data_IF_886569278651
#
_entry.id   IF_886569278651
#
_cell.length_a   1.000
_cell.length_b   1.000
_cell.length_c   1.000
_cell.angle_alpha   90.00
_cell.angle_beta   90.00
_cell.angle_gamma   90.00
#
_symmetry.space_group_name_H-M   'P 1'
#
loop_
_entity.id
_entity.type
_entity.pdbx_description
1 polymer ?
#
# COMPACT_ATOMS: atom_id res chain seq x y z
N UNK A 1 -20.93 5.55 -32.47
CA UNK A 1 -21.50 4.59 -32.25
C UNK A 1 -21.50 3.57 -31.17
N UNK A 2 -19.88 3.30 -30.86
CA UNK A 2 -19.43 2.29 -29.46
C UNK A 2 -19.64 3.05 -28.26
N UNK A 3 -19.41 4.64 -28.31
CA UNK A 3 -20.41 5.51 -26.80
C UNK A 3 -21.77 4.60 -26.70
N UNK A 4 -22.61 4.83 -27.41
CA UNK A 4 -23.66 4.71 -27.38
C UNK A 4 -24.04 3.68 -27.42
N UNK A 5 -23.99 2.42 -27.85
CA UNK A 5 -23.92 0.98 -27.60
C UNK A 5 -23.07 0.45 -25.83
N UNK A 6 -22.43 1.54 -25.22
CA UNK A 6 -21.79 0.97 -24.08
C UNK A 6 -22.88 1.47 -22.83
N UNK A 7 -23.55 2.64 -23.16
CA UNK A 7 -24.42 3.50 -22.82
C UNK A 7 -25.36 2.60 -22.34
N UNK A 8 -26.07 1.85 -22.96
CA UNK A 8 -27.09 0.65 -23.38
C UNK A 8 -26.94 -0.95 -22.68
N UNK A 9 -25.86 -1.19 -22.38
CA UNK A 9 -25.40 -2.50 -22.06
C UNK A 9 -25.78 -2.21 -20.70
N UNK A 10 -26.13 -2.86 -20.36
CA UNK A 10 -26.51 -3.54 -18.69
C UNK A 10 -25.53 -3.61 -18.03
N UNK A 11 -25.30 -2.63 -17.09
CA UNK A 11 -23.87 -2.74 -16.01
C UNK A 11 -23.47 -3.97 -15.92
N UNK A 12 -24.50 -4.94 -15.29
CA UNK A 12 -24.07 -5.85 -14.90
C UNK A 12 -23.79 -6.84 -15.43
N UNK A 13 -23.62 -6.67 -16.95
CA UNK A 13 -23.11 -7.41 -18.38
C UNK A 13 -21.96 -6.96 -18.49
N UNK A 14 -21.54 -5.66 -18.07
CA UNK A 14 -20.11 -5.36 -17.98
C UNK A 14 -19.26 -5.78 -16.94
N UNK A 15 -19.81 -5.73 -15.83
CA UNK A 15 -18.91 -6.48 -14.97
C UNK A 15 -18.94 -7.63 -14.62
N UNK A 16 -19.41 -8.64 -15.57
CA UNK A 16 -19.63 -10.12 -15.72
C UNK A 16 -19.01 -10.41 -16.64
N UNK A 17 -18.68 -9.71 -17.97
CA UNK A 17 -17.70 -9.56 -18.70
C UNK A 17 -16.26 -9.53 -18.00
N UNK A 18 -16.17 -8.30 -17.41
CA UNK A 18 -14.93 -8.21 -16.97
C UNK A 18 -14.22 -8.65 -16.25
N UNK A 19 -15.03 -9.63 -15.10
CA UNK A 19 -14.62 -10.44 -14.24
C UNK A 19 -14.18 -11.62 -15.20
N UNK A 20 -15.20 -12.25 -15.90
CA UNK A 20 -14.56 -13.39 -17.09
C UNK A 20 -13.34 -12.95 -17.37
N UNK A 21 -13.31 -12.12 -18.16
CA UNK A 21 -11.75 -11.15 -18.88
C UNK A 21 -10.69 -11.65 -17.85
N UNK A 22 -11.19 -10.68 -16.54
CA UNK A 22 -9.59 -11.52 -15.69
C UNK A 22 -9.47 -12.65 -14.90
N UNK A 23 -10.38 -13.28 -14.85
CA UNK A 23 -10.40 -14.78 -14.47
C UNK A 23 -9.19 -15.67 -15.61
N UNK A 24 -9.87 -15.54 -16.99
CA UNK A 24 -9.41 -15.83 -17.99
C UNK A 24 -7.92 -15.62 -18.29
N UNK A 25 -7.94 -14.45 -18.59
CA UNK A 25 -6.10 -13.92 -18.38
C UNK A 25 -5.13 -14.10 -17.86
N UNK A 26 -5.67 -14.31 -16.52
CA UNK A 26 -4.79 -14.52 -15.06
C UNK A 26 -4.50 -16.36 -15.04
N UNK A 27 -5.40 -17.19 -15.75
CA UNK A 27 -5.68 -18.76 -16.13
C UNK A 27 -4.46 -18.72 -17.05
N UNK A 28 -4.94 -18.46 -18.15
CA UNK A 28 -4.16 -18.30 -19.49
C UNK A 28 -2.90 -17.83 -19.19
N UNK A 29 -2.32 -17.33 -18.44
CA UNK A 29 -0.98 -16.64 -17.86
C UNK A 29 -0.51 -17.31 -16.89
N UNK A 30 -1.13 -17.88 -16.45
CA UNK A 30 -0.49 -19.11 -15.10
C UNK A 30 0.09 -20.62 -16.58
N UNK A 31 -1.00 -20.42 -17.13
CA UNK A 31 -0.69 -22.09 -18.21
C UNK A 31 -0.01 -21.81 -19.22
N UNK A 32 0.15 -20.86 -19.62
CA UNK A 32 1.34 -20.85 -20.53
C UNK A 32 2.89 -20.54 -19.99
N UNK A 33 2.44 -20.54 -18.29
CA UNK A 33 4.26 -20.28 -17.96
C UNK A 33 4.51 -19.10 -17.47
N UNK A 34 3.91 -17.66 -18.08
CA UNK A 34 4.25 -16.20 -17.74
C UNK A 34 4.44 -16.19 -16.11
N UNK A 35 3.82 -16.72 -15.27
CA UNK A 35 3.46 -16.79 -14.07
C UNK A 35 3.59 -17.79 -13.35
N UNK A 36 4.24 -17.98 -11.85
CA UNK A 36 3.28 -18.75 -11.17
C UNK A 36 2.54 -18.63 -10.51
N UNK A 37 1.43 -19.88 -9.94
CA UNK A 37 0.44 -19.65 -9.08
C UNK A 37 0.63 -18.92 -7.79
N UNK A 38 1.98 -19.35 -7.13
CA UNK A 38 1.94 -18.36 -6.30
C UNK A 38 2.51 -16.82 -6.17
N UNK A 39 3.01 -17.03 -7.20
CA UNK A 39 2.97 -14.96 -7.59
C UNK A 39 2.26 -14.25 -8.12
N UNK A 40 0.79 -15.11 -8.45
CA UNK A 40 -0.20 -14.64 -9.02
C UNK A 40 -1.58 -14.26 -7.33
N UNK A 41 -1.10 -15.50 -6.93
CA UNK A 41 -1.84 -15.32 -5.10
C UNK A 41 -1.16 -14.03 -4.23
N UNK A 42 0.15 -14.19 -3.75
CA UNK A 42 0.78 -13.13 -3.49
C UNK A 42 0.52 -12.17 -4.71
N UNK A 43 0.21 -11.63 -5.41
CA UNK A 43 0.09 -10.09 -5.98
C UNK A 43 -1.49 -9.68 -5.89
N UNK A 44 -2.33 -10.74 -5.80
CA UNK A 44 -3.95 -10.76 -5.19
C UNK A 44 -3.97 -10.41 -3.89
N UNK A 45 -3.22 -11.06 -2.82
CA UNK A 45 -3.52 -10.71 -1.77
C UNK A 45 -2.82 -8.85 -1.53
N UNK A 46 -1.34 -8.76 -2.21
CA UNK A 46 -1.09 -7.42 -1.80
C UNK A 46 -2.20 -6.15 -2.57
N UNK A 47 -2.69 -6.78 -3.96
CA UNK A 47 -3.83 -6.18 -4.55
C UNK A 47 -5.09 -5.47 -3.31
N UNK A 48 -5.37 -6.79 -2.81
CA UNK A 48 -6.53 -6.26 -1.52
C UNK A 48 -6.58 -5.42 -0.65
N UNK A 49 -5.01 -5.81 -0.22
CA UNK A 49 -4.33 -4.84 0.83
C UNK A 49 -4.27 -3.52 0.32
N UNK A 50 -4.45 -3.19 -1.10
CA UNK A 50 -4.12 -1.97 -1.27
C UNK A 50 -5.43 -0.73 -0.63
N UNK A 51 -6.34 -1.69 -1.21
CA UNK A 51 -7.75 -1.05 -0.57
C UNK A 51 -8.00 -0.81 1.12
N UNK A 52 -7.33 -1.34 2.23
CA UNK A 52 -7.06 -0.88 3.57
C UNK A 52 -6.52 0.59 3.75
N UNK A 53 -5.48 0.57 2.78
CA UNK A 53 -5.36 1.98 2.35
C UNK A 53 -5.85 3.00 2.55
N UNK A 54 -7.40 3.83 3.08
CA UNK A 54 -8.27 5.14 2.89
C UNK A 54 -7.74 6.29 2.05
N UNK A 55 -6.12 6.21 1.99
CA UNK A 55 -6.09 7.53 1.03
C UNK A 55 -5.63 7.47 0.08
N UNK A 56 -5.88 7.59 -1.52
CA UNK A 56 -5.50 7.79 -2.53
C UNK A 56 -4.30 8.01 -2.62
N UNK A 57 -3.84 9.39 -2.45
CA UNK A 57 -2.59 9.70 -2.45
C UNK A 57 -1.18 8.80 -1.79
N UNK A 58 -1.70 8.16 -0.90
CA UNK A 58 -0.81 7.30 -0.19
C UNK A 58 -0.94 5.93 -1.04
N UNK A 59 -1.95 5.27 -1.78
CA UNK A 59 -1.90 4.12 -2.18
C UNK A 59 -1.37 4.52 -3.22
N UNK A 60 -1.37 5.34 -4.51
CA UNK A 60 -0.45 5.87 -5.26
C UNK A 60 1.22 5.76 -4.94
N UNK A 61 1.25 6.34 -3.92
CA UNK A 61 3.16 6.69 -3.59
C UNK A 61 3.31 5.02 -3.30
N UNK A 62 2.99 4.18 -3.03
CA UNK A 62 2.99 2.78 -1.91
C UNK A 62 2.70 2.46 -4.18
N UNK A 63 2.30 2.47 -4.87
CA UNK A 63 2.02 1.60 -6.24
C UNK A 63 3.51 2.35 -7.02
N UNK A 64 3.79 3.73 -6.88
CA UNK A 64 5.25 4.13 -7.56
C UNK A 64 6.35 3.20 -7.05
N UNK A 65 6.63 3.53 -5.78
CA UNK A 65 7.69 2.59 -5.19
C UNK A 65 8.19 1.55 -5.42
N UNK A 66 6.31 0.13 -5.18
CA UNK A 66 6.64 -1.19 -5.69
C UNK A 66 7.32 -1.38 -7.07
N UNK A 67 6.66 -0.31 -8.20
CA UNK A 67 7.21 -0.47 -9.09
C UNK A 67 8.61 -0.17 -9.40
N UNK A 68 9.20 0.62 -9.16
CA UNK A 68 10.37 0.94 -8.68
C UNK A 68 11.39 -0.18 -8.07
N UNK A 69 11.60 -0.62 -7.16
CA UNK A 69 11.69 -2.01 -6.48
C UNK A 69 11.61 -3.51 -7.43
N UNK A 70 10.32 -3.09 -7.98
CA UNK A 70 10.38 -4.58 -9.18
C UNK A 70 11.53 -4.04 -10.29
N UNK A 71 11.16 -2.91 -10.51
CA UNK A 71 12.70 -2.28 -11.99
C UNK A 71 14.07 -2.72 -11.29
N UNK A 72 14.45 -2.44 -10.03
CA UNK A 72 15.88 -2.33 -9.41
C UNK A 72 15.89 -4.10 -9.38
N UNK A 73 15.60 -4.43 -8.98
CA UNK A 73 15.62 -6.44 -8.70
C UNK A 73 15.09 -7.23 -9.78
N UNK A 74 14.47 -6.53 -11.14
CA UNK A 74 14.49 -7.08 -12.55
C UNK A 74 16.11 -6.98 -13.34
N UNK A 75 16.66 -5.73 -12.87
CA UNK A 75 17.67 -5.31 -12.76
C UNK A 75 19.25 -6.17 -12.36
N UNK A 76 19.42 -6.00 -11.03
CA UNK A 76 20.06 -6.60 -10.07
C UNK A 76 19.76 -7.80 -9.74
N UNK A 77 18.89 -8.13 -9.89
CA UNK A 77 18.23 -9.50 -9.16
C UNK A 77 18.04 -9.25 -7.69
N UNK A 78 18.11 -10.07 -6.73
CA UNK A 78 17.65 -10.51 -5.07
C UNK A 78 18.68 -9.81 -4.53
N UNK A 79 19.96 -9.29 -4.75
CA UNK A 79 20.99 -7.97 -4.09
C UNK A 79 20.19 -6.64 -4.24
N UNK A 80 19.56 -6.36 -5.53
CA UNK A 80 19.18 -5.30 -5.79
C UNK A 80 17.92 -4.95 -5.24
N UNK A 81 17.33 -6.14 -4.67
CA UNK A 81 15.63 -5.76 -4.15
C UNK A 81 16.43 -5.22 -2.43
N UNK A 82 17.43 -6.39 -2.11
CA UNK A 82 17.67 -5.86 -0.52
C UNK A 82 18.04 -4.45 -0.83
N UNK A 83 19.22 -3.78 -1.84
CA UNK A 83 19.58 -2.72 -1.56
C UNK A 83 18.68 -1.21 -2.23
N UNK A 84 17.39 -1.99 -2.51
CA UNK A 84 16.35 -0.71 -2.91
C UNK A 84 15.44 -0.35 -2.07
N UNK A 85 15.12 -1.84 -1.20
CA UNK A 85 14.28 -1.97 -0.17
C UNK A 85 15.17 -1.00 0.93
N UNK A 86 16.33 -0.86 1.24
CA UNK A 86 16.94 -0.51 2.41
C UNK A 86 17.56 1.16 2.04
N UNK A 87 17.54 2.01 0.52
CA UNK A 87 17.37 3.12 0.86
C UNK A 87 16.10 3.69 0.55
N UNK A 88 14.85 2.23 0.75
CA UNK A 88 13.50 3.28 0.54
C UNK A 88 13.56 3.45 2.26
N UNK A 89 14.03 2.45 2.65
CA UNK A 89 13.37 2.77 4.28
C UNK A 89 14.15 3.86 4.95
N UNK A 90 15.87 3.90 4.24
CA UNK A 90 16.20 5.04 4.60
C UNK A 90 15.63 6.34 4.39
N UNK A 91 15.27 6.59 3.56
CA UNK A 91 14.59 7.66 2.89
C UNK A 91 12.96 7.70 3.42
N UNK A 92 12.51 6.73 4.17
CA UNK A 92 11.30 7.15 5.53
C UNK A 92 11.97 7.74 6.51
N UNK A 93 13.00 6.65 6.80
CA UNK A 93 13.76 7.62 8.17
C UNK A 93 13.58 8.77 8.44
N UNK A 94 14.23 9.59 7.03
CA UNK A 94 14.74 10.94 7.12
C UNK A 94 13.54 11.97 6.69
N UNK A 95 12.28 11.11 6.18
CA UNK A 95 10.97 12.20 6.11
C UNK A 95 10.53 12.65 7.40
N UNK A 96 10.63 14.25 7.09
CA UNK A 96 9.77 14.96 8.21
C UNK A 96 8.70 15.78 7.76
N UNK A 97 7.76 14.98 7.37
CA UNK A 97 6.22 16.19 6.88
C UNK A 97 5.86 17.06 8.11
N UNK A 98 5.97 17.90 8.10
CA UNK A 98 5.60 18.91 9.11
C UNK A 98 6.35 18.78 10.47
N UNK A 99 7.90 18.56 10.19
CA UNK A 99 8.63 18.71 11.68
C UNK A 99 8.32 17.36 12.73
N UNK A 100 7.60 16.51 11.99
CA UNK A 100 7.15 14.87 12.68
C UNK A 100 7.84 13.92 11.58
N UNK A 101 8.40 13.08 12.42
CA UNK A 101 8.95 12.00 11.81
C UNK A 101 8.05 10.77 11.03
N UNK A 102 8.23 10.73 9.80
CA UNK A 102 6.93 9.66 9.06
C UNK A 102 7.16 8.66 10.05
N UNK A 103 8.47 7.87 10.35
CA UNK A 103 8.14 6.58 11.00
C UNK A 103 8.13 6.22 11.74
N UNK A 104 7.47 7.90 13.39
CA UNK A 104 6.75 7.50 14.31
C UNK A 104 5.69 6.63 14.46
N UNK A 105 5.25 5.70 15.28
CA UNK A 105 5.99 5.98 16.29
C UNK A 105 7.09 4.26 17.09
N UNK A 106 7.83 3.78 15.81
CA UNK A 106 8.69 3.14 16.18
C UNK A 106 10.04 4.10 15.89
N UNK A 107 10.55 4.96 14.98
CA UNK A 107 11.71 5.70 15.15
C UNK A 107 11.16 7.52 15.09
N UNK A 108 11.09 8.22 16.16
CA UNK A 108 11.43 7.48 17.16
C UNK A 108 10.57 6.89 17.76
N UNK A 109 11.06 5.34 19.02
CA UNK A 109 10.44 4.92 19.62
C UNK A 109 9.76 5.44 20.83
N UNK A 110 8.35 4.92 20.32
CA UNK A 110 7.27 5.34 21.96
C UNK A 110 6.42 4.22 21.93
N UNK A 111 6.87 3.35 23.11
CA UNK A 111 5.80 2.05 23.29
C UNK A 111 4.32 2.37 23.84
N UNK A 112 4.07 3.70 24.55
CA UNK A 112 2.45 4.27 24.82
C UNK A 112 1.98 4.54 23.45
N UNK A 113 2.76 5.19 22.33
CA UNK A 113 2.13 5.50 20.93
C UNK A 113 1.74 4.40 20.24
N UNK A 114 2.56 3.28 20.37
CA UNK A 114 2.66 2.31 19.83
C UNK A 114 1.64 1.11 19.98
N UNK A 115 1.17 1.22 21.11
CA UNK A 115 0.40 0.28 21.92
C UNK A 115 -1.31 1.28 21.34
N UNK A 116 -1.28 2.86 21.19
CA UNK A 116 -2.43 2.90 20.90
C UNK A 116 -2.68 3.29 19.37
N UNK A 117 -1.54 2.91 18.88
CA UNK A 117 -1.38 2.64 17.42
C UNK A 117 -2.84 1.08 17.28
N UNK A 118 -1.49 0.61 17.44
CA UNK A 118 -1.84 -1.35 17.69
C UNK A 118 -3.51 -1.87 18.03
N UNK A 119 -3.72 -1.21 18.94
CA UNK A 119 -5.13 -1.36 19.96
C UNK A 119 -6.39 -0.51 19.45
N UNK A 120 -5.43 0.71 18.88
CA UNK A 120 -6.76 1.48 17.78
C UNK A 120 -7.53 1.61 18.99
N UNK A 121 -7.28 2.85 20.15
CA UNK A 121 -7.86 2.72 21.56
C UNK A 121 -8.89 4.39 20.54
N UNK A 122 -9.98 4.04 21.59
CA UNK A 122 -10.78 5.79 21.00
C UNK A 122 -10.23 6.82 21.65
N UNK A 123 -10.37 7.61 20.77
CA UNK A 123 -10.14 9.44 20.93
C UNK A 123 -10.45 10.26 22.47
N UNK A 124 -11.75 9.59 22.84
CA UNK A 124 -12.13 10.47 23.88
C UNK A 124 -11.24 9.82 25.41
N UNK A 125 -10.69 8.52 25.06
CA UNK A 125 -10.32 8.40 26.01
C UNK A 125 -8.34 8.72 26.53
N UNK A 126 -8.23 9.17 25.32
CA UNK A 126 -6.61 9.63 24.45
C UNK A 126 -6.18 10.56 25.35
N UNK A 127 -5.73 10.93 26.80
CA UNK A 127 -5.76 11.86 27.54
C UNK A 127 -4.51 12.75 27.49
N UNK A 128 -3.85 11.88 26.77
CA UNK A 128 -2.19 12.46 26.67
C UNK A 128 -1.88 12.79 24.93
N UNK A 129 -1.30 14.56 24.49
CA UNK A 129 -1.39 14.90 23.26
C UNK A 129 0.12 13.84 22.58
N UNK A 130 -0.12 13.23 21.42
CA UNK A 130 1.17 12.51 21.11
C UNK A 130 2.47 13.40 21.01
N UNK A 131 3.77 12.94 21.34
CA UNK A 131 5.13 13.49 21.47
C UNK A 131 5.45 13.82 20.24
N UNK A 132 5.14 13.73 18.99
CA UNK A 132 5.68 13.63 18.09
C UNK A 132 5.62 15.24 17.01
N UNK A 133 4.86 15.67 17.95
CA UNK A 133 4.15 16.98 17.87
C UNK A 133 4.69 18.19 18.29
N UNK A 134 5.26 17.75 19.41
CA UNK A 134 5.92 18.66 20.38
C UNK A 134 5.00 19.72 20.98
N UNK A 135 4.23 19.27 21.63
CA UNK A 135 2.87 20.58 22.15
C UNK A 135 3.06 20.81 23.52
N UNK A 136 2.92 21.76 23.91
CA UNK A 136 3.67 23.24 24.58
C UNK A 136 2.82 22.49 26.03
N UNK A 137 1.70 21.52 25.83
CA UNK A 137 0.79 21.17 27.00
C UNK A 137 0.67 20.15 26.97
N UNK A 138 0.95 18.97 27.79
CA UNK A 138 0.97 17.53 27.88
C UNK A 138 0.32 17.02 27.51
N UNK A 139 -1.16 17.55 28.25
CA UNK A 139 -2.80 17.02 28.23
C UNK A 139 -3.37 17.28 27.00
N UNK A 140 -5.06 17.37 26.92
CA UNK A 140 -5.40 17.65 26.45
C UNK A 140 -6.13 19.08 26.61
#
# INVERSE_FOLDING_TARGET
MLRMAAIHTPNALATALGLVAALLIGDVAINVGLFSPEVVLYLAVAAVGTFATPSYEMSLANRIIRVGLLIVTAIFGGPGFIVGTTIWLLMLVHLKPLDTPYMWPFIPFNSRALKDVLFRVPIPTKKQRPQAIHPNDPDR
#
